data_IF_927954695977
#
_entry.id   IF_927954695977
#
_cell.length_a   1.000
_cell.length_b   1.000
_cell.length_c   1.000
_cell.angle_alpha   90.00
_cell.angle_beta   90.00
_cell.angle_gamma   90.00
#
_symmetry.space_group_name_H-M   'P 1'
#
loop_
_entity.id
_entity.type
_entity.pdbx_description
1 polymer ?
#
# COMPACT_ATOMS: atom_id res chain seq x y z
N UNK A 1 -43.42 -12.85 52.86
CA UNK A 1 -42.63 -13.59 51.98
C UNK A 1 -42.10 -13.05 50.67
N UNK A 2 -41.12 -11.97 51.33
CA UNK A 2 -40.73 -11.34 49.86
C UNK A 2 -39.89 -12.15 48.38
N UNK A 3 -40.08 -12.07 47.62
CA UNK A 3 -39.72 -13.19 46.59
C UNK A 3 -39.08 -11.57 45.87
N UNK A 4 -37.26 -11.49 45.73
CA UNK A 4 -36.36 -10.78 45.42
C UNK A 4 -36.67 -11.53 43.79
N UNK A 5 -36.53 -10.03 43.01
CA UNK A 5 -36.08 -10.54 41.57
C UNK A 5 -34.28 -10.53 41.57
N UNK A 6 -33.86 -11.50 40.41
CA UNK A 6 -32.74 -11.35 40.07
C UNK A 6 -33.20 -11.87 38.52
N UNK A 7 -32.62 -11.33 37.49
CA UNK A 7 -30.70 -10.36 37.58
C UNK A 7 -30.32 -10.64 35.83
N UNK A 8 -31.08 -9.92 35.23
CA UNK A 8 -30.59 -10.40 33.93
C UNK A 8 -29.87 -8.96 33.14
N UNK A 9 -28.94 -8.64 33.65
CA UNK A 9 -28.30 -7.75 32.88
C UNK A 9 -26.78 -7.33 33.23
N UNK A 10 -26.01 -8.47 33.59
CA UNK A 10 -24.64 -8.81 33.68
C UNK A 10 -23.35 -9.04 33.16
N UNK A 11 -23.66 -9.67 31.45
CA UNK A 11 -22.73 -9.96 30.14
C UNK A 11 -22.94 -8.94 29.15
N UNK A 12 -23.26 -7.66 29.18
CA UNK A 12 -23.06 -7.08 28.34
C UNK A 12 -22.20 -5.71 28.70
N UNK A 13 -22.29 -5.61 29.92
CA UNK A 13 -21.69 -4.43 30.38
C UNK A 13 -20.10 -4.26 30.58
N UNK A 14 -19.88 -5.76 31.04
CA UNK A 14 -18.65 -5.83 30.78
C UNK A 14 -17.62 -6.27 29.52
N UNK A 15 -18.35 -6.62 28.54
CA UNK A 15 -17.34 -6.44 27.55
C UNK A 15 -17.44 -5.46 26.81
N UNK A 16 -18.44 -4.05 27.16
CA UNK A 16 -18.61 -3.08 26.21
C UNK A 16 -16.96 -2.32 27.30
N UNK A 17 -17.23 -2.49 28.41
CA UNK A 17 -15.82 -1.95 29.18
C UNK A 17 -14.41 -2.40 28.49
N UNK A 18 -14.42 -3.47 28.65
CA UNK A 18 -12.95 -3.88 28.08
C UNK A 18 -12.25 -3.96 27.08
N UNK A 19 -13.26 -3.68 25.91
CA UNK A 19 -12.93 -3.42 24.35
C UNK A 19 -11.29 -2.17 24.34
N UNK A 20 -12.56 -0.44 24.83
CA UNK A 20 -12.18 0.23 24.76
C UNK A 20 -10.74 0.60 26.02
N UNK A 21 -10.66 0.01 26.75
CA UNK A 21 -9.64 -0.27 27.58
C UNK A 21 -7.91 -1.15 26.73
N UNK A 22 -8.57 -2.13 26.40
CA UNK A 22 -7.55 -2.51 25.40
C UNK A 22 -7.09 -2.03 24.24
N UNK A 23 -7.80 -1.32 23.49
CA UNK A 23 -8.17 -0.19 22.18
C UNK A 23 -6.60 0.34 23.18
N UNK A 24 -7.03 1.69 24.09
CA UNK A 24 -6.02 2.47 24.32
C UNK A 24 -4.99 1.91 24.83
N UNK A 25 -4.77 0.63 25.39
CA UNK A 25 -3.48 -0.12 26.13
C UNK A 25 -2.39 -0.39 24.52
N UNK A 26 -3.56 -1.24 23.65
CA UNK A 26 -2.42 -1.15 22.04
C UNK A 26 -1.90 0.16 21.75
N UNK A 27 -2.78 1.32 21.83
CA UNK A 27 -2.20 2.69 21.36
C UNK A 27 -0.74 3.32 22.08
N UNK A 28 -1.10 3.19 23.52
CA UNK A 28 0.67 3.51 24.39
C UNK A 28 1.10 2.52 24.06
N UNK A 29 1.32 1.69 24.02
CA UNK A 29 2.22 0.79 23.36
C UNK A 29 2.78 0.65 21.61
N UNK A 30 2.20 1.21 20.59
CA UNK A 30 2.49 1.58 19.64
C UNK A 30 3.20 3.56 20.10
N UNK A 31 2.49 4.03 20.45
CA UNK A 31 3.15 5.25 20.72
C UNK A 31 4.35 5.41 20.81
N UNK A 32 4.47 4.12 22.21
CA UNK A 32 5.86 4.51 22.91
C UNK A 32 7.29 3.57 22.18
N UNK A 33 6.22 2.82 21.37
CA UNK A 33 7.41 1.85 20.68
C UNK A 33 7.83 3.26 19.36
N UNK A 34 6.91 3.97 19.05
CA UNK A 34 7.51 5.27 17.73
C UNK A 34 8.28 5.74 18.53
N UNK A 35 8.36 6.43 19.34
CA UNK A 35 9.23 7.10 20.32
C UNK A 35 10.93 6.72 20.22
N UNK A 36 10.79 5.85 20.31
CA UNK A 36 12.17 4.94 20.10
C UNK A 36 12.90 4.46 18.81
N UNK A 37 12.04 4.79 18.03
CA UNK A 37 12.21 4.02 16.59
C UNK A 37 12.85 5.32 15.65
N UNK A 38 14.12 5.17 15.22
CA UNK A 38 14.48 6.30 14.03
C UNK A 38 12.87 6.22 12.90
N UNK A 39 13.35 7.51 12.72
CA UNK A 39 12.34 7.67 11.33
C UNK A 39 12.43 7.07 10.12
N UNK A 40 12.87 6.05 9.75
CA UNK A 40 13.12 5.05 8.62
C UNK A 40 12.22 5.54 7.72
N UNK A 41 12.22 5.45 6.18
CA UNK A 41 11.23 5.32 5.39
C UNK A 41 9.81 4.61 5.96
N UNK A 42 9.99 3.34 6.68
CA UNK A 42 9.05 2.33 7.09
C UNK A 42 9.19 2.05 8.32
N UNK A 43 8.83 2.39 8.94
CA UNK A 43 8.67 1.75 10.84
C UNK A 43 7.60 0.16 10.99
N UNK A 44 8.27 -0.64 11.42
CA UNK A 44 7.54 -2.02 12.08
C UNK A 44 7.58 -2.09 13.69
N UNK A 45 6.23 -2.68 13.87
CA UNK A 45 6.07 -2.63 15.27
C UNK A 45 5.44 -4.01 15.27
N UNK A 46 6.50 -4.87 16.58
CA UNK A 46 5.55 -6.01 16.63
C UNK A 46 4.08 -5.95 17.74
N UNK A 47 3.32 -6.36 17.17
CA UNK A 47 1.94 -6.36 18.50
C UNK A 47 1.59 -7.78 18.65
N UNK A 48 2.53 -9.06 18.48
CA UNK A 48 2.18 -10.05 18.94
C UNK A 48 2.07 -10.41 20.79
N UNK A 49 2.22 -9.58 20.87
CA UNK A 49 1.27 -9.43 22.64
C UNK A 49 -0.03 -9.57 22.73
N UNK A 50 -0.74 -8.81 21.29
CA UNK A 50 -2.23 -8.42 21.34
C UNK A 50 -3.26 -9.22 20.49
N UNK A 51 -4.35 -9.65 20.52
CA UNK A 51 -5.09 -10.43 19.88
C UNK A 51 -5.45 -9.22 18.59
N UNK A 52 -5.14 -9.51 17.67
CA UNK A 52 -5.66 -8.51 16.46
C UNK A 52 -6.67 -9.34 15.57
N UNK A 53 -7.57 -10.35 16.00
CA UNK A 53 -8.12 -10.94 15.57
C UNK A 53 -9.90 -10.27 15.52
N UNK A 54 -9.66 -9.32 16.72
CA UNK A 54 -11.06 -7.98 16.55
C UNK A 54 -10.87 -7.06 15.65
N UNK A 55 -12.01 -7.08 14.68
CA UNK A 55 -12.17 -6.24 13.47
C UNK A 55 -11.90 -4.93 14.54
N UNK A 56 -12.67 -4.83 15.29
CA UNK A 56 -12.77 -2.98 16.25
C UNK A 56 -11.25 -3.11 16.50
N UNK A 57 -10.44 -3.73 17.13
CA UNK A 57 -9.23 -3.04 17.37
C UNK A 57 -8.47 -2.80 15.78
N UNK A 58 -8.57 -3.19 14.82
CA UNK A 58 -7.95 -3.25 13.93
C UNK A 58 -8.60 -1.50 13.06
N UNK A 59 -9.56 -1.88 13.25
CA UNK A 59 -10.51 -0.28 12.53
C UNK A 59 -9.56 0.56 13.67
N UNK A 60 -9.51 0.48 14.75
CA UNK A 60 -9.42 1.51 15.52
C UNK A 60 -7.72 1.85 15.59
N UNK A 61 -6.53 0.67 14.94
CA UNK A 61 -5.89 1.14 14.88
C UNK A 61 -5.67 2.01 13.35
N UNK A 62 -6.04 1.77 12.13
CA UNK A 62 -6.08 1.98 10.99
C UNK A 62 -6.70 3.43 11.12
N UNK A 63 -7.71 4.03 12.04
CA UNK A 63 -8.60 5.38 12.59
C UNK A 63 -6.99 6.45 12.53
N UNK A 64 -6.04 5.90 13.84
CA UNK A 64 -5.26 6.78 14.07
C UNK A 64 -3.92 6.28 13.42
N UNK A 65 -3.49 5.36 12.83
CA UNK A 65 -2.00 5.46 12.66
C UNK A 65 -1.55 5.44 11.53
N UNK A 66 -2.55 5.41 9.79
CA UNK A 66 -2.53 5.23 8.38
C UNK A 66 -1.23 4.30 8.28
N UNK A 67 -1.26 2.76 8.95
CA UNK A 67 -0.79 1.87 9.15
C UNK A 67 -1.10 0.55 8.00
N UNK A 68 -0.34 -0.13 7.63
CA UNK A 68 -0.59 -1.73 7.11
C UNK A 68 -0.79 -2.43 8.64
N UNK A 69 -1.44 -3.63 8.62
CA UNK A 69 -1.52 -4.93 9.97
C UNK A 69 -1.15 -6.01 9.15
N UNK A 70 -0.24 -6.49 9.20
CA UNK A 70 0.03 -7.85 8.17
C UNK A 70 0.68 -8.88 9.63
N UNK A 71 0.27 -10.17 9.47
CA UNK A 71 0.73 -10.91 10.77
C UNK A 71 -0.06 -10.39 11.63
N UNK A 72 1.43 -10.10 12.79
CA UNK A 72 1.28 -9.98 14.49
C UNK A 72 1.75 -8.58 13.99
N UNK A 73 2.24 -8.06 12.90
CA UNK A 73 2.87 -6.48 12.84
C UNK A 73 2.38 -5.50 12.01
N UNK A 74 2.83 -4.39 12.80
CA UNK A 74 1.82 -3.31 12.36
C UNK A 74 3.39 -2.70 11.51
N UNK A 75 3.02 -2.10 10.80
CA UNK A 75 3.67 -1.24 9.55
C UNK A 75 3.30 0.38 9.60
N UNK A 76 4.34 1.40 9.39
CA UNK A 76 4.03 2.89 9.09
C UNK A 76 4.70 3.47 8.03
N UNK A 77 4.16 3.51 7.39
CA UNK A 77 5.13 4.29 5.82
C UNK A 77 5.35 5.88 5.92
N UNK A 78 6.53 6.36 5.94
CA UNK A 78 7.20 8.09 6.18
C UNK A 78 7.36 8.21 5.09
N UNK A 79 6.03 8.18 4.24
CA UNK A 79 6.39 8.82 3.13
C UNK A 79 7.03 10.25 2.58
N UNK A 80 7.62 10.46 1.92
CA UNK A 80 8.33 12.04 1.55
C UNK A 80 7.31 12.61 0.35
N UNK A 81 7.10 13.83 -0.18
CA UNK A 81 6.75 14.56 -0.90
C UNK A 81 6.82 14.09 -2.41
N UNK A 82 8.04 13.54 -2.64
CA UNK A 82 8.19 13.08 -4.39
C UNK A 82 7.40 11.55 -3.97
N UNK A 83 7.20 10.84 -3.35
CA UNK A 83 6.94 9.23 -3.52
C UNK A 83 5.14 9.60 -3.52
N UNK A 84 4.87 10.77 -2.72
CA UNK A 84 2.66 10.97 -2.53
C UNK A 84 2.89 11.65 -4.18
N UNK A 85 3.47 12.85 -4.52
CA UNK A 85 3.02 13.08 -5.64
C UNK A 85 3.13 12.28 -7.15
N UNK A 86 4.03 11.48 -6.86
CA UNK A 86 4.23 9.98 -7.91
C UNK A 86 2.75 9.11 -7.74
N UNK A 87 2.24 9.24 -6.49
CA UNK A 87 0.98 8.37 -5.70
C UNK A 87 0.08 9.06 -6.84
N UNK A 88 0.03 10.32 -6.55
CA UNK A 88 -1.49 10.92 -7.12
C UNK A 88 -1.31 11.36 -8.70
N UNK A 89 0.35 11.15 -9.40
CA UNK A 89 -0.06 11.41 -10.76
C UNK A 89 -0.47 10.30 -11.15
N UNK A 90 0.50 9.21 -11.01
CA UNK A 90 -0.33 7.85 -11.11
C UNK A 90 -1.82 7.27 -11.26
N UNK A 91 -2.60 7.70 -9.77
CA UNK A 91 -3.89 7.51 -9.63
C UNK A 91 -4.69 8.39 -10.87
N UNK A 92 -4.15 9.74 -11.07
CA UNK A 92 -4.91 10.74 -12.02
C UNK A 92 -4.72 9.92 -13.67
N UNK A 93 -3.56 9.54 -14.02
CA UNK A 93 -3.58 9.02 -15.01
C UNK A 93 -4.19 7.73 -15.30
N UNK A 94 -4.50 6.73 -14.29
CA UNK A 94 -5.00 5.51 -14.37
C UNK A 94 -6.99 5.94 -14.48
N UNK A 95 -7.40 6.88 -14.60
CA UNK A 95 -8.71 7.81 -14.49
C UNK A 95 -8.74 8.39 -15.76
N UNK A 96 -7.81 8.91 -16.20
CA UNK A 96 -7.47 9.57 -17.38
C UNK A 96 -7.96 8.49 -18.67
N UNK A 97 -6.87 7.08 -18.27
CA UNK A 97 -6.89 6.45 -19.38
C UNK A 97 -8.42 5.74 -19.23
N UNK A 98 -9.28 5.23 -18.27
CA UNK A 98 -10.70 5.13 -18.27
C UNK A 98 -11.14 5.54 -17.15
N UNK A 99 -12.14 6.64 -17.27
CA UNK A 99 -12.68 7.05 -16.48
C UNK A 99 -14.05 5.98 -15.54
N UNK A 100 -14.08 5.35 -15.81
CA UNK A 100 -14.75 3.91 -15.28
C UNK A 100 -14.05 3.41 -14.19
N UNK A 101 -13.06 3.36 -13.94
CA UNK A 101 -12.19 2.20 -13.40
C UNK A 101 -11.82 3.84 -11.71
N UNK A 102 -12.19 2.86 -10.95
CA UNK A 102 -11.39 3.55 -9.40
C UNK A 102 -10.32 3.58 -9.21
N UNK A 103 -9.43 4.63 -9.13
CA UNK A 103 -8.23 4.54 -8.95
C UNK A 103 -7.64 5.63 -7.65
N UNK A 104 -7.33 4.90 -6.65
CA UNK A 104 -6.79 6.00 -5.31
C UNK A 104 -5.71 5.34 -4.38
N UNK A 105 -5.19 6.37 -3.82
CA UNK A 105 -4.03 6.56 -3.04
C UNK A 105 -4.37 6.32 -1.62
N UNK A 106 -3.20 5.63 -0.58
CA UNK A 106 -3.59 5.29 0.41
C UNK A 106 -5.00 5.03 1.06
N UNK A 107 -5.68 3.60 0.71
CA UNK A 107 -6.63 2.61 0.51
C UNK A 107 -6.21 1.86 1.28
N UNK A 108 -6.98 0.87 2.64
CA UNK A 108 -6.85 -0.46 2.68
C UNK A 108 -7.62 -1.26 2.07
N UNK A 109 -6.73 -2.49 1.93
CA UNK A 109 -7.23 -3.43 1.03
C UNK A 109 -7.38 -4.73 2.02
N UNK A 110 -8.05 -6.13 2.29
CA UNK A 110 -7.72 -7.21 2.88
C UNK A 110 -7.84 -8.77 2.23
N UNK A 111 -6.24 -8.97 2.37
CA UNK A 111 -6.00 -10.21 1.56
C UNK A 111 -5.62 -11.52 2.61
N UNK A 112 -6.36 -12.05 2.85
CA UNK A 112 -5.63 -13.55 3.67
C UNK A 112 -5.83 -12.78 5.05
N UNK A 113 -6.99 -12.09 5.19
CA UNK A 113 -6.74 -11.63 6.59
C UNK A 113 -5.64 -10.66 6.91
N UNK A 114 -4.77 -10.07 6.28
CA UNK A 114 -4.10 -9.14 6.36
C UNK A 114 -4.75 -7.58 5.81
N UNK A 115 -4.18 -6.40 6.19
CA UNK A 115 -4.37 -5.45 5.68
C UNK A 115 -3.27 -4.66 5.22
N UNK A 116 -3.62 -4.42 4.07
CA UNK A 116 -2.47 -3.88 3.26
C UNK A 116 -3.29 -2.36 2.58
N UNK A 117 -2.17 -1.45 2.29
CA UNK A 117 -2.17 -0.20 1.55
C UNK A 117 -1.83 0.22 0.39
N UNK A 118 -1.66 -0.36 -1.04
CA UNK A 118 -1.14 0.01 -1.86
C UNK A 118 -0.94 1.41 -2.16
N UNK A 119 0.32 1.26 -2.43
CA UNK A 119 0.44 3.45 -2.47
C UNK A 119 -0.16 3.71 -3.59
N UNK A 120 -0.85 2.88 -4.66
CA UNK A 120 -2.06 3.21 -5.87
C UNK A 120 -2.67 1.83 -6.10
N UNK A 121 -3.99 1.77 -6.24
CA UNK A 121 -4.53 0.81 -5.77
C UNK A 121 -5.58 1.20 -7.27
N UNK A 122 -6.12 0.40 -8.44
CA UNK A 122 -6.76 0.27 -9.58
C UNK A 122 -7.58 -0.53 -9.16
N UNK A 123 -8.99 -0.30 -9.46
CA UNK A 123 -9.99 -1.38 -9.85
C UNK A 123 -11.34 -1.03 -10.84
N UNK A 124 -11.60 -2.04 -11.71
CA UNK A 124 -11.83 -2.14 -12.89
C UNK A 124 -13.23 -1.75 -12.85
N UNK A 125 -13.82 -1.93 -11.18
CA UNK A 125 -15.15 -2.21 -10.74
C UNK A 125 -14.79 -1.84 -9.53
N UNK A 126 -15.11 -0.71 -9.18
CA UNK A 126 -15.80 0.09 -7.57
C UNK A 126 -16.05 -0.65 -6.57
N UNK A 127 -15.07 -1.09 -5.91
CA UNK A 127 -15.96 -1.61 -4.43
C UNK A 127 -17.34 -0.80 -3.70
N UNK A 128 -17.93 -1.99 -3.03
CA UNK A 128 -19.26 -1.33 -2.88
C UNK A 128 -18.99 -0.29 -1.75
N UNK A 129 -19.50 0.63 -1.97
CA UNK A 129 -19.96 1.89 -0.67
C UNK A 129 -19.32 1.24 1.03
N UNK A 130 -20.17 -0.24 1.15
CA UNK A 130 -19.73 -0.07 2.66
C UNK A 130 -18.43 -0.67 2.46
N UNK A 131 -17.57 -1.53 1.56
CA UNK A 131 -16.05 -1.48 1.66
C UNK A 131 -15.27 -0.18 0.93
N UNK A 132 -15.90 0.53 0.93
CA UNK A 132 -14.73 2.15 0.48
C UNK A 132 -15.00 2.63 2.14
N UNK A 133 -16.36 2.45 2.74
CA UNK A 133 -16.49 2.83 4.15
C UNK A 133 -15.98 2.26 5.33
N UNK A 134 -15.97 1.23 5.12
CA UNK A 134 -15.47 0.21 6.55
C UNK A 134 -15.11 -0.55 5.63
N UNK A 135 -13.61 -0.49 4.97
CA UNK A 135 -12.37 -1.20 4.37
C UNK A 135 -11.73 -2.50 5.16
N UNK A 136 -11.68 -2.55 6.40
CA UNK A 136 -11.77 -3.46 7.33
C UNK A 136 -12.27 -4.84 7.65
N UNK A 137 -13.54 -4.07 8.07
CA UNK A 137 -14.91 -5.10 8.87
C UNK A 137 -15.19 -5.20 7.47
N UNK A 138 -15.49 -4.78 6.61
CA UNK A 138 -16.20 -4.69 4.97
C UNK A 138 -15.67 -5.92 3.96
N UNK A 139 -14.27 -6.38 4.37
CA UNK A 139 -13.30 -6.97 3.63
C UNK A 139 -12.95 -6.31 2.14
N UNK A 140 -12.63 -4.69 2.10
CA UNK A 140 -11.92 -4.46 1.26
C UNK A 140 -11.29 -5.27 0.49
N UNK A 141 -11.61 -5.47 -1.40
CA UNK A 141 -11.29 -6.32 -2.00
C UNK A 141 -9.73 -5.75 -2.35
N UNK A 142 -8.65 -6.55 -2.64
CA UNK A 142 -7.57 -6.02 -3.45
C UNK A 142 -7.61 -5.49 -4.93
N UNK A 143 -6.66 -4.76 -5.42
CA UNK A 143 -7.38 -3.80 -6.53
C UNK A 143 -6.50 -4.76 -7.52
N UNK A 144 -7.23 -4.90 -8.99
CA UNK A 144 -6.72 -5.43 -10.03
C UNK A 144 -5.24 -4.91 -10.65
N UNK A 145 -4.61 -3.82 -10.22
CA UNK A 145 -3.60 -3.27 -10.71
C UNK A 145 -3.25 -2.63 -9.44
N UNK A 146 -1.71 -3.51 -8.81
CA UNK A 146 -1.46 -3.15 -7.78
C UNK A 146 -0.01 -1.94 -7.54
N UNK A 147 0.04 -1.37 -7.41
CA UNK A 147 1.25 0.11 -7.43
C UNK A 147 2.20 -0.08 -5.92
N UNK A 148 3.25 -0.17 -6.09
CA UNK A 148 4.23 0.38 -4.74
C UNK A 148 5.28 1.34 -5.23
N UNK A 149 5.58 1.93 -4.80
CA UNK A 149 6.64 2.85 -5.07
C UNK A 149 7.32 2.89 -4.05
N UNK A 150 9.03 2.71 -3.86
CA UNK A 150 9.80 2.61 -2.95
C UNK A 150 11.11 3.27 -3.40
N UNK A 151 11.96 3.51 -2.45
CA UNK A 151 13.34 3.97 -1.99
C UNK A 151 14.08 2.66 -2.54
N UNK A 152 14.97 2.98 -3.74
CA UNK A 152 15.79 1.76 -3.46
C UNK A 152 16.83 1.33 -2.69
N UNK A 153 16.78 1.63 -1.30
CA UNK A 153 17.26 0.95 -0.53
C UNK A 153 16.28 0.60 0.64
N UNK A 154 16.97 -0.61 1.32
CA UNK A 154 16.60 -1.30 2.80
C UNK A 154 15.91 -0.18 4.17
N UNK A 155 14.88 -0.20 4.85
CA UNK A 155 14.09 -0.99 4.68
C UNK A 155 12.69 -1.61 3.65
N UNK A 156 12.82 0.35 2.77
CA UNK A 156 11.80 0.51 2.23
C UNK A 156 11.22 -0.47 0.76
N UNK A 157 12.49 -0.97 0.52
CA UNK A 157 12.45 -2.11 -0.95
C UNK A 157 12.22 -3.56 0.06
N UNK A 158 12.55 -3.71 0.63
CA UNK A 158 12.00 -5.13 0.91
C UNK A 158 10.60 -5.30 1.72
N UNK A 159 10.49 -4.36 1.87
CA UNK A 159 8.91 -4.66 2.43
C UNK A 159 8.03 -4.16 1.67
N UNK A 160 8.11 -3.56 0.45
CA UNK A 160 7.33 -3.25 -0.82
C UNK A 160 7.56 -4.81 -1.94
N UNK A 161 9.22 -5.13 -1.78
CA UNK A 161 8.62 -6.81 -2.65
C UNK A 161 8.04 -7.84 -1.35
N UNK A 162 8.57 -8.10 -0.37
CA UNK A 162 8.06 -9.35 0.25
C UNK A 162 6.77 -9.28 0.58
N UNK A 163 5.95 -7.54 0.58
CA UNK A 163 4.69 -8.01 0.61
C UNK A 163 3.93 -8.12 -0.73
N UNK A 164 4.37 -7.93 -1.94
CA UNK A 164 4.01 -8.46 -3.08
C UNK A 164 4.51 -9.98 -2.92
N UNK A 165 4.99 -10.66 -2.75
CA UNK A 165 5.15 -12.26 -2.57
C UNK A 165 4.42 -12.57 -1.30
N UNK A 166 3.95 -12.10 -0.24
CA UNK A 166 3.07 -12.29 0.32
C UNK A 166 1.55 -12.30 -0.26
N UNK A 167 1.05 -11.24 -1.01
CA UNK A 167 -0.09 -11.55 -1.71
C UNK A 167 -0.36 -12.48 -2.50
N UNK A 168 0.94 -12.43 -3.19
CA UNK A 168 0.86 -14.09 -4.29
C UNK A 168 0.68 -15.46 -3.89
N UNK A 169 0.99 -15.28 -2.44
CA UNK A 169 0.84 -16.80 -1.57
C UNK A 169 -0.79 -16.74 -1.45
N UNK A 170 -1.44 -15.92 -1.46
CA UNK A 170 -2.99 -15.69 -1.33
C UNK A 170 -3.60 -16.04 -2.72
N UNK A 171 -2.54 -16.33 -4.09
CA UNK A 171 -3.28 -17.11 -5.40
C UNK A 171 -4.63 -16.24 -5.86
N UNK A 172 -4.00 -14.92 -5.77
CA UNK A 172 -4.90 -13.63 -6.14
C UNK A 172 -4.53 -13.61 -8.07
N UNK A 173 -5.26 -14.61 -8.74
CA UNK A 173 -4.69 -14.72 -9.81
C UNK A 173 -5.17 -13.60 -10.77
N UNK A 174 -5.11 -12.28 -10.29
CA UNK A 174 -5.89 -11.25 -11.64
C UNK A 174 -5.70 -10.00 -11.04
N UNK A 175 -4.60 -9.82 -10.18
CA UNK A 175 -3.66 -9.09 -9.84
C UNK A 175 -2.09 -8.34 -10.87
N UNK A 176 -2.35 -7.26 -11.33
CA UNK A 176 -1.31 -7.06 -12.39
C UNK A 176 -0.37 -6.00 -11.09
N UNK A 177 1.10 -6.67 -10.87
CA UNK A 177 1.78 -5.74 -9.79
C UNK A 177 2.87 -4.55 -10.48
N UNK A 178 3.10 -3.64 -10.14
CA UNK A 178 3.65 -2.78 -10.85
C UNK A 178 4.58 -2.14 -9.19
N UNK A 179 6.05 -2.68 -9.55
CA UNK A 179 6.72 -1.96 -8.21
C UNK A 179 7.54 -0.91 -9.15
N UNK A 180 7.64 0.29 -7.96
CA UNK A 180 8.63 1.43 -9.23
C UNK A 180 9.29 2.00 -7.91
N UNK A 181 11.10 1.64 -8.21
CA UNK A 181 12.22 2.04 -7.29
C UNK A 181 12.79 4.10 -7.66
N UNK A 182 12.45 3.95 -6.95
CA UNK A 182 13.35 5.65 -6.94
C UNK A 182 14.83 5.93 -6.17
N UNK A 183 15.37 6.52 -6.91
CA UNK A 183 16.74 7.11 -5.98
C UNK A 183 16.40 7.93 -4.77
N UNK A 184 17.28 6.69 -3.63
CA UNK A 184 17.66 7.78 -2.48
C UNK A 184 18.43 9.11 -2.85
N UNK A 185 17.25 10.18 -1.52
CA UNK A 185 18.01 11.76 -1.86
C UNK A 185 19.64 11.76 -2.07
N UNK A 186 20.11 12.65 -2.87
CA UNK A 186 21.69 12.91 -3.57
C UNK A 186 21.49 13.73 -4.62
N UNK A 187 20.87 13.08 -5.63
CA UNK A 187 21.16 14.08 -6.78
C UNK A 187 19.54 14.29 -7.07
N UNK A 188 18.68 15.24 -7.54
CA UNK A 188 17.97 15.16 -8.50
C UNK A 188 18.58 14.33 -10.54
N UNK A 189 17.40 13.46 -10.59
CA UNK A 189 17.63 13.03 -11.85
C UNK A 189 17.61 14.26 -13.08
N UNK A 190 18.53 13.53 -14.06
CA UNK A 190 18.90 14.74 -15.42
C UNK A 190 17.18 15.15 -15.77
N UNK A 191 17.41 16.14 -16.34
CA UNK A 191 16.19 16.81 -16.41
C UNK A 191 15.75 16.16 -18.02
N UNK A 192 14.48 16.12 -18.42
CA UNK A 192 14.13 15.54 -20.00
C UNK A 192 14.86 16.17 -20.84
N UNK A 193 15.68 16.06 -22.20
CA UNK A 193 16.24 16.88 -22.60
C UNK A 193 15.41 17.09 -24.04
N UNK A 194 14.36 16.10 -24.54
CA UNK A 194 13.42 16.05 -25.18
C UNK A 194 11.83 15.70 -24.72
N UNK A 195 11.99 17.27 -24.25
CA UNK A 195 10.23 17.39 -23.59
C UNK A 195 9.07 17.28 -24.54
N UNK A 196 8.06 16.98 -24.49
CA UNK A 196 6.74 17.15 -25.15
C UNK A 196 6.67 15.90 -26.14
N UNK A 197 8.03 14.97 -26.59
CA UNK A 197 8.19 13.93 -27.63
C UNK A 197 6.84 12.57 -27.10
N UNK A 198 6.25 12.24 -28.32
CA UNK A 198 5.57 10.78 -28.40
C UNK A 198 6.26 9.65 -27.34
N UNK A 199 5.76 9.30 -25.86
CA UNK A 199 6.51 7.93 -25.52
C UNK A 199 6.65 6.91 -26.61
N UNK A 200 7.57 6.39 -26.24
CA UNK A 200 7.74 4.87 -26.47
C UNK A 200 7.69 3.37 -26.00
N UNK A 201 7.54 2.54 -25.89
CA UNK A 201 7.49 0.97 -24.95
C UNK A 201 8.69 1.09 -24.71
N UNK A 202 9.00 0.82 -23.16
CA UNK A 202 10.22 0.52 -22.71
C UNK A 202 10.81 -0.63 -23.11
N UNK A 203 12.13 -1.29 -23.01
CA UNK A 203 12.52 -2.21 -23.21
C UNK A 203 12.96 -3.34 -22.03
N UNK A 204 12.41 -4.53 -21.90
CA UNK A 204 12.78 -5.43 -20.57
C UNK A 204 13.95 -5.46 -20.73
N UNK A 205 14.56 -5.71 -19.08
CA UNK A 205 15.91 -6.38 -19.31
C UNK A 205 15.93 -7.24 -18.14
N UNK A 206 17.08 -8.80 -18.19
CA UNK A 206 17.11 -9.61 -17.81
C UNK A 206 17.51 -9.88 -16.41
N UNK A 207 18.25 -8.55 -16.07
CA UNK A 207 18.78 -8.64 -14.58
C UNK A 207 17.97 -7.11 -13.80
N UNK A 208 18.18 -7.27 -12.30
CA UNK A 208 17.64 -6.32 -11.82
C UNK A 208 18.38 -5.14 -11.76
N UNK A 209 17.94 -3.84 -12.43
CA UNK A 209 18.29 -2.91 -12.46
C UNK A 209 19.05 -2.10 -11.35
N UNK A 210 20.42 -2.31 -11.07
CA UNK A 210 21.66 -2.02 -9.46
C UNK A 210 21.27 -0.58 -9.46
N UNK A 211 20.72 0.63 -9.99
CA UNK A 211 20.47 2.11 -10.05
C UNK A 211 18.91 2.30 -10.48
N UNK A 212 18.45 2.69 -9.56
CA UNK A 212 17.09 4.02 -9.67
C UNK A 212 16.97 4.82 -10.59
N UNK A 213 15.91 5.18 -11.37
CA UNK A 213 14.81 4.88 -11.54
C UNK A 213 14.44 3.45 -12.51
N UNK A 214 13.79 2.28 -11.83
CA UNK A 214 13.26 1.17 -12.93
C UNK A 214 12.18 0.67 -12.17
N UNK A 215 11.16 -0.02 -12.62
CA UNK A 215 10.34 -0.67 -12.76
C UNK A 215 10.14 -2.16 -12.84
N UNK A 216 9.65 -2.56 -11.98
CA UNK A 216 9.27 -4.00 -11.75
C UNK A 216 7.67 -4.51 -11.94
N UNK A 217 7.45 -5.45 -13.11
CA UNK A 217 6.23 -5.83 -13.52
C UNK A 217 6.00 -7.22 -13.36
N UNK A 218 4.77 -7.54 -12.59
CA UNK A 218 4.36 -8.94 -12.39
C UNK A 218 2.66 -8.96 -13.23
N UNK A 219 2.69 -9.83 -14.85
CA UNK A 219 2.00 -10.05 -15.12
C UNK A 219 0.64 -10.58 -14.24
N UNK A 220 0.95 -11.05 -13.45
CA UNK A 220 -0.26 -12.29 -12.21
C UNK A 220 0.75 -12.54 -11.29
N UNK A 221 0.30 -13.46 -10.34
CA UNK A 221 0.90 -14.46 -8.93
C UNK A 221 1.70 -15.05 -9.42
N UNK A 222 1.70 -15.79 -10.87
CA UNK A 222 3.02 -16.51 -11.60
C UNK A 222 3.67 -16.30 -12.19
N UNK A 223 3.76 -14.77 -12.47
CA UNK A 223 4.71 -14.60 -13.35
C UNK A 223 5.88 -14.56 -12.85
N UNK A 224 7.16 -14.56 -13.75
CA UNK A 224 8.40 -14.14 -13.26
C UNK A 224 8.50 -12.70 -13.32
N UNK A 225 8.91 -11.86 -12.78
CA UNK A 225 9.09 -10.96 -12.32
C UNK A 225 10.35 -10.00 -13.29
N UNK A 226 9.60 -9.17 -14.41
CA UNK A 226 9.97 -8.17 -15.64
C UNK A 226 9.91 -6.69 -14.88
N UNK A 227 11.87 -6.52 -15.74
CA UNK A 227 12.62 -5.37 -15.40
C UNK A 227 12.75 -4.47 -16.26
N UNK A 228 12.62 -2.95 -16.16
CA UNK A 228 12.73 -2.35 -16.85
C UNK A 228 13.46 -1.14 -16.55
N UNK A 229 14.39 -1.04 -16.99
CA UNK A 229 14.84 0.75 -16.58
C UNK A 229 14.13 1.98 -17.19
N UNK A 230 13.93 3.00 -15.85
CA UNK A 230 13.33 3.87 -16.36
C UNK A 230 14.44 5.03 -17.64
N UNK A 231 13.60 5.02 -18.41
CA UNK A 231 14.05 6.33 -19.42
C UNK A 231 13.30 7.43 -19.52
N UNK A 232 13.64 8.47 -20.32
CA UNK A 232 12.45 9.65 -20.89
C UNK A 232 11.53 9.26 -21.86
N UNK A 233 10.46 9.57 -22.13
CA UNK A 233 9.75 9.69 -22.75
C UNK A 233 9.21 7.70 -23.62
N UNK A 234 10.03 6.99 -22.44
CA UNK A 234 9.44 5.68 -22.48
C UNK A 234 8.52 5.18 -21.48
N UNK A 235 7.34 4.44 -21.98
CA UNK A 235 6.18 3.67 -21.12
C UNK A 235 6.12 1.99 -21.13
N UNK A 236 5.94 1.57 -19.53
CA UNK A 236 5.06 0.22 -19.70
C UNK A 236 4.04 -0.04 -19.93
N UNK A 237 3.50 -1.52 -20.68
CA UNK A 237 1.83 -1.68 -21.36
C UNK A 237 1.54 -2.23 -20.24
N UNK A 238 0.68 -2.23 -19.62
CA UNK A 238 -0.22 -3.46 -18.70
C UNK A 238 -0.75 -3.91 -19.42
N UNK A 239 -1.66 -5.19 -19.15
CA UNK A 239 -2.21 -5.94 -19.67
C UNK A 239 -3.56 -5.52 -20.03
N UNK A 240 -4.07 -4.54 -19.03
CA UNK A 240 -5.27 -3.61 -18.99
C UNK A 240 -5.35 -2.42 -20.05
N UNK A 241 -4.40 -2.48 -20.62
CA UNK A 241 -3.88 -1.25 -21.71
C UNK A 241 -3.72 -0.39 -21.20
N UNK A 242 -3.69 0.00 -20.01
CA UNK A 242 -3.04 1.42 -19.50
C UNK A 242 -1.29 1.51 -20.17
N UNK A 243 -1.13 2.21 -20.37
CA UNK A 243 0.35 3.19 -20.04
C UNK A 243 0.63 3.94 -19.48
N UNK A 244 1.05 3.41 -18.21
CA UNK A 244 2.18 3.94 -17.46
C UNK A 244 3.38 4.46 -18.07
N UNK A 245 3.36 5.81 -18.29
CA UNK A 245 3.92 6.92 -19.01
C UNK A 245 5.50 7.32 -17.84
N UNK A 246 6.64 6.92 -17.53
CA UNK A 246 7.59 6.87 -16.95
C UNK A 246 8.30 8.56 -16.70
N UNK A 247 7.77 9.40 -17.81
CA UNK A 247 8.04 10.68 -17.28
C UNK A 247 6.90 11.40 -16.05
N UNK A 248 5.98 10.45 -15.67
CA UNK A 248 5.01 10.42 -14.90
C UNK A 248 5.91 10.36 -13.45
N UNK A 249 6.82 9.85 -12.96
CA UNK A 249 7.79 9.00 -12.34
C UNK A 249 9.27 10.18 -12.15
N UNK A 250 9.70 10.41 -13.77
CA UNK A 250 10.96 11.25 -14.09
C UNK A 250 10.97 12.41 -13.74
N UNK A 251 9.63 13.21 -13.75
CA UNK A 251 9.38 14.53 -14.06
C UNK A 251 9.55 15.08 -12.41
N UNK A 252 9.35 14.24 -11.30
CA UNK A 252 9.51 14.76 -9.91
C UNK A 252 11.04 14.30 -9.45
N UNK A 253 11.09 13.24 -9.95
CA UNK A 253 12.39 12.84 -9.07
C UNK A 253 13.61 13.96 -9.94
N UNK A 254 13.08 14.48 -11.03
CA UNK A 254 14.21 15.48 -11.51
C UNK A 254 14.19 16.30 -11.28
N UNK A 255 13.12 16.86 -10.40
CA UNK A 255 13.22 18.05 -10.12
C UNK A 255 14.34 18.76 -8.46
N UNK A 256 15.22 19.88 -8.43
CA UNK A 256 15.51 20.03 -7.16
C UNK A 256 15.23 20.59 -6.22
#
# INVERSE_FOLDING_TARGET
MSIKLEGSETSTVTRETRQPSQINMIFTYIDESLMWEKKEDIVKVSLSAYKLDNINIREAIHERYNAEIIGKDLFIKYDGMNKERIHRRLANSAEIHNLNWGAEINIICVVGGNNFRPDVGIWFRDPMFVQRSRPTASLCPPPNVWIEVFYNKDPDRSHALSKIDLIQQHNLINIEYVGIAIPVAGNPFLQNPNSGIVTTPATQTPEVPTRAPYTIHLWDVNSIPVYYKMDWNKHLVLRCGWKIDFNIVLNVISKP
#
